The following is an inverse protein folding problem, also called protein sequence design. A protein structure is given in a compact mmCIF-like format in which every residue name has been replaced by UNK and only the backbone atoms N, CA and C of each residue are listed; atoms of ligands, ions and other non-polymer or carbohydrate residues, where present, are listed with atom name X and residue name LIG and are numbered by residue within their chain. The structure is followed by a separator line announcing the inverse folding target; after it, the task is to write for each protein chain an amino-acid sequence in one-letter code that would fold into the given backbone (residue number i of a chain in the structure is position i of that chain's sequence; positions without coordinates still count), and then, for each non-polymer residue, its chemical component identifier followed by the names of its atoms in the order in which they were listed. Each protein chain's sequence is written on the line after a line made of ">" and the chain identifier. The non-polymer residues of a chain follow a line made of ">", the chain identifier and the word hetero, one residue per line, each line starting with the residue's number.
data_IF_676011550022
#
_entry.id   IF_676011550022
#
_cell.length_a   1.000
_cell.length_b   1.000
_cell.length_c   1.000
_cell.angle_alpha   90.00
_cell.angle_beta   90.00
_cell.angle_gamma   90.00
#
_symmetry.space_group_name_H-M   'P 1'
#
loop_
_entity.id
_entity.type
_entity.pdbx_description
1 polymer ?
#
# COMPACT_ATOMS: atom_id res chain seq x y z
N UNK A 1 6.49 35.01 -10.75
CA UNK A 1 7.85 34.01 -9.96
C UNK A 1 6.67 32.69 -9.76
N UNK A 2 7.57 31.64 -10.22
CA UNK A 2 7.44 30.86 -10.16
C UNK A 2 8.00 29.78 -9.01
N UNK A 3 7.09 29.55 -7.45
CA UNK A 3 7.93 29.02 -6.34
C UNK A 3 7.46 27.39 -6.93
N UNK A 4 8.71 26.50 -6.97
CA UNK A 4 8.80 25.74 -6.15
C UNK A 4 8.48 24.38 -5.00
N UNK A 5 7.49 23.61 -5.28
CA UNK A 5 6.95 23.03 -3.51
C UNK A 5 8.41 22.36 -3.00
N UNK A 6 8.69 21.90 -2.02
CA UNK A 6 10.06 22.09 -1.03
C UNK A 6 10.44 20.43 -1.34
N UNK A 7 9.55 19.66 -1.95
CA UNK A 7 9.71 18.19 -2.34
C UNK A 7 10.16 17.66 -3.53
N UNK A 8 9.79 19.20 -4.78
CA UNK A 8 9.77 19.18 -6.03
C UNK A 8 11.10 18.09 -6.68
N UNK A 9 12.22 18.42 -6.29
CA UNK A 9 14.11 18.10 -6.25
C UNK A 9 13.61 16.32 -6.12
N UNK A 10 13.12 16.10 -5.05
CA UNK A 10 12.80 14.82 -4.86
C UNK A 10 11.98 13.79 -5.59
N UNK A 11 11.41 14.45 -5.85
CA UNK A 11 10.21 14.03 -6.99
C UNK A 11 10.85 13.71 -8.38
N UNK A 12 11.34 14.72 -8.60
CA UNK A 12 12.36 14.54 -9.75
C UNK A 12 13.31 13.91 -9.92
N UNK A 13 14.19 13.23 -8.90
CA UNK A 13 14.94 12.64 -8.43
C UNK A 13 13.85 10.83 -8.55
N UNK A 14 13.43 10.77 -7.84
CA UNK A 14 12.51 9.41 -7.89
C UNK A 14 11.93 9.23 -9.35
N UNK A 15 11.43 9.80 -10.39
CA UNK A 15 10.79 9.66 -11.54
C UNK A 15 11.87 9.40 -12.33
N UNK A 16 13.47 10.20 -12.06
CA UNK A 16 14.67 9.71 -12.72
C UNK A 16 15.20 8.17 -12.42
N UNK A 17 15.02 8.02 -11.42
CA UNK A 17 15.14 6.43 -10.56
C UNK A 17 14.44 5.16 -11.17
N UNK A 18 12.63 5.87 -11.30
CA UNK A 18 11.91 4.98 -12.20
C UNK A 18 12.21 3.86 -12.89
N UNK A 19 12.90 4.83 -14.33
CA UNK A 19 13.60 4.35 -15.35
C UNK A 19 14.60 3.28 -15.39
N UNK A 20 15.55 3.39 -14.39
CA UNK A 20 16.42 2.52 -13.87
C UNK A 20 15.75 0.98 -14.51
N UNK A 21 16.56 -0.06 -14.87
CA UNK A 21 16.16 -1.61 -14.87
C UNK A 21 16.15 -2.13 -13.84
N UNK A 22 16.96 -1.79 -12.78
CA UNK A 22 16.53 -2.52 -11.53
C UNK A 22 14.88 -2.05 -10.95
N UNK A 23 14.74 -0.71 -11.17
CA UNK A 23 13.71 -0.18 -10.52
C UNK A 23 12.57 -0.54 -11.30
N UNK A 24 12.33 -0.79 -13.04
CA UNK A 24 10.92 -1.07 -13.83
C UNK A 24 11.00 -2.59 -13.17
N UNK A 25 12.02 -3.28 -13.18
CA UNK A 25 11.77 -4.87 -12.17
C UNK A 25 10.64 -4.99 -10.86
N UNK A 26 11.43 -3.68 -10.10
CA UNK A 26 10.93 -3.60 -8.97
C UNK A 26 9.22 -3.41 -8.68
N UNK A 27 9.51 -2.67 -9.70
CA UNK A 27 8.05 -1.61 -10.09
C UNK A 27 6.90 -2.44 -10.22
N UNK A 28 7.37 -3.46 -11.52
CA UNK A 28 6.35 -4.75 -11.73
C UNK A 28 5.88 -5.49 -10.92
N UNK A 29 6.55 -5.62 -9.72
CA UNK A 29 5.99 -6.68 -8.80
C UNK A 29 4.94 -6.35 -7.76
N UNK A 30 4.63 -4.64 -7.34
CA UNK A 30 3.54 -4.17 -7.67
C UNK A 30 2.54 -4.22 -7.73
N UNK A 31 2.08 -4.87 -9.11
CA UNK A 31 0.53 -5.43 -9.61
C UNK A 31 0.79 -6.81 -8.59
N UNK A 32 1.30 -7.54 -8.21
CA UNK A 32 1.44 -8.82 -8.20
C UNK A 32 0.75 -8.66 -5.90
N UNK A 33 1.56 -7.56 -5.73
CA UNK A 33 1.66 -7.75 -4.35
C UNK A 33 0.71 -6.46 -3.30
N UNK A 34 0.57 -4.90 -4.50
CA UNK A 34 0.24 -3.75 -3.43
C UNK A 34 -1.28 -4.19 -4.18
N UNK A 35 -1.50 -4.16 -5.58
CA UNK A 35 -2.32 -3.84 -6.19
C UNK A 35 -3.58 -5.48 -6.37
N UNK A 36 -2.99 -6.50 -5.60
CA UNK A 36 -3.82 -7.38 -5.31
C UNK A 36 -4.38 -7.00 -3.74
N UNK A 37 -3.25 -6.46 -3.04
CA UNK A 37 -4.13 -6.05 -1.54
C UNK A 37 -4.96 -5.39 -1.67
N UNK A 38 -5.30 -4.03 -2.64
CA UNK A 38 -6.04 -3.28 -2.86
C UNK A 38 -7.85 -3.90 -3.41
N UNK A 39 -7.31 -4.96 -4.20
CA UNK A 39 -8.61 -5.50 -5.11
C UNK A 39 -8.95 -6.46 -4.04
N UNK A 40 -8.57 -6.93 -2.88
CA UNK A 40 -9.41 -7.54 -1.78
C UNK A 40 -9.76 -6.76 -0.91
N UNK A 41 -8.91 -5.09 -0.45
CA UNK A 41 -9.93 -4.46 0.35
C UNK A 41 -11.39 -4.15 -0.73
N UNK A 42 -11.22 -3.97 -1.82
CA UNK A 42 -12.14 -3.26 -2.41
C UNK A 42 -13.68 -4.46 -2.72
N UNK A 43 -12.88 -5.51 -2.93
CA UNK A 43 -13.96 -6.57 -3.19
C UNK A 43 -14.30 -7.49 -1.71
N UNK A 44 -13.86 -7.70 -0.89
CA UNK A 44 -13.69 -8.30 0.50
C UNK A 44 -14.45 -7.87 1.50
N UNK A 45 -13.86 -6.30 1.51
CA UNK A 45 -13.86 -5.76 2.70
C UNK A 45 -14.89 -4.36 2.57
N UNK A 46 -15.74 -4.51 1.18
CA UNK A 46 -16.70 -3.62 0.76
C UNK A 46 -16.08 -1.96 0.45
N UNK A 47 -15.08 -1.54 0.18
CA UNK A 47 -14.16 -0.20 0.24
C UNK A 47 -14.68 0.20 -1.43
N UNK A 48 -15.34 -0.49 -2.09
CA UNK A 48 -16.21 0.16 -3.47
C UNK A 48 -16.85 1.50 -2.74
N UNK A 49 -17.37 1.32 -2.19
CA UNK A 49 -17.66 2.44 -1.69
C UNK A 49 -17.61 2.81 -0.27
N UNK A 50 -17.87 4.12 0.15
CA UNK A 50 -17.35 4.89 1.07
C UNK A 50 -18.86 4.61 2.19
N UNK A 51 -18.78 3.83 3.19
CA UNK A 51 -20.09 3.72 3.83
C UNK A 51 -20.38 4.88 4.79
N UNK A 52 -19.24 5.41 5.44
CA UNK A 52 -19.11 6.31 6.77
C UNK A 52 -19.06 7.71 6.06
N UNK A 53 -19.72 8.58 7.01
CA UNK A 53 -19.71 10.00 6.74
C UNK A 53 -18.63 10.92 7.42
N UNK A 54 -17.69 11.29 6.44
CA UNK A 54 -16.35 12.25 6.85
C UNK A 54 -15.40 11.50 6.57
N UNK A 55 -14.35 12.20 6.13
CA UNK A 55 -12.86 11.65 6.21
C UNK A 55 -12.46 10.93 7.08
N UNK A 56 -12.63 11.63 8.45
CA UNK A 56 -11.69 11.11 9.65
C UNK A 56 -12.66 9.44 9.69
N UNK A 57 -13.67 9.06 9.69
CA UNK A 57 -14.36 8.10 9.97
C UNK A 57 -13.28 6.90 8.56
N UNK A 58 -13.91 7.45 7.66
CA UNK A 58 -13.33 6.63 6.36
C UNK A 58 -11.80 6.00 6.67
N UNK A 59 -11.16 6.97 6.96
CA UNK A 59 -9.72 6.91 6.98
C UNK A 59 -9.36 6.33 8.47
N UNK A 60 -10.29 5.81 9.46
CA UNK A 60 -10.20 4.87 10.28
C UNK A 60 -10.98 3.74 9.70
N UNK A 61 -11.65 3.61 9.08
CA UNK A 61 -12.20 2.28 8.53
C UNK A 61 -10.62 1.75 7.61
N UNK A 62 -10.68 2.71 6.98
CA UNK A 62 -9.04 1.48 6.00
C UNK A 62 -8.39 1.49 6.91
N UNK A 63 -7.73 2.56 7.99
CA UNK A 63 -6.80 2.07 8.96
C UNK A 63 -6.90 0.55 9.78
N UNK A 64 -7.79 0.32 10.41
CA UNK A 64 -8.62 -0.74 10.76
C UNK A 64 -8.53 -1.83 9.96
N UNK A 65 -8.94 -1.78 8.51
CA UNK A 65 -8.40 -2.71 7.49
C UNK A 65 -7.27 -3.45 7.05
N UNK A 66 -6.66 -2.91 7.08
CA UNK A 66 -5.68 -2.81 6.27
C UNK A 66 -4.21 -3.30 8.00
N UNK A 67 -4.74 -3.01 8.74
CA UNK A 67 -4.11 -3.22 10.20
C UNK A 67 -4.68 -5.11 10.43
N UNK A 68 -6.28 -5.34 10.23
CA UNK A 68 -5.99 -6.41 10.54
C UNK A 68 -5.54 -7.52 9.27
N UNK A 69 -5.80 -7.35 7.61
CA UNK A 69 -5.09 -7.63 7.18
C UNK A 69 -3.67 -8.00 7.05
N UNK A 70 -2.34 -7.11 7.59
CA UNK A 70 -1.30 -7.23 8.40
C UNK A 70 -1.38 -7.86 9.10
N UNK A 71 -2.12 -7.80 10.14
CA UNK A 71 -1.72 -8.78 11.65
C UNK A 71 -2.23 -10.69 10.56
N UNK A 72 -3.12 -10.96 10.04
CA UNK A 72 -3.24 -12.32 9.14
C UNK A 72 -1.79 -12.42 8.65
N UNK A 73 -1.81 -11.90 7.56
CA UNK A 73 -0.45 -11.69 7.22
C UNK A 73 0.82 -12.35 7.96
N UNK A 74 0.93 -11.68 9.29
CA UNK A 74 1.89 -11.87 9.97
C UNK A 74 1.89 -12.99 10.98
N UNK A 75 0.54 -13.82 11.23
CA UNK A 75 -0.05 -14.98 11.76
C UNK A 75 0.32 -16.44 10.70
N UNK A 76 0.24 -16.06 9.35
CA UNK A 76 0.13 -16.79 8.56
C UNK A 76 1.89 -17.16 7.98
N UNK A 77 2.59 -15.99 8.60
CA UNK A 77 4.12 -16.41 8.46
C UNK A 77 4.63 -16.92 10.15
N UNK A 78 4.08 -16.62 10.84
CA UNK A 78 4.83 -17.30 11.86
C UNK A 78 4.27 -18.95 11.91
N UNK A 79 2.86 -19.08 11.21
CA UNK A 79 2.38 -20.78 10.78
C UNK A 79 3.31 -21.23 10.33
N UNK A 80 3.56 -20.53 9.19
CA UNK A 80 4.29 -21.14 8.06
C UNK A 80 5.67 -21.66 8.60
N UNK A 81 6.30 -20.94 9.09
CA UNK A 81 7.86 -20.95 9.59
C UNK A 81 8.02 -20.72 11.26
N UNK A 82 7.57 -21.45 12.39
CA UNK A 82 7.71 -21.61 13.44
C UNK A 82 8.79 -21.71 14.09
N UNK A 83 9.12 -20.23 14.78
CA UNK A 83 10.42 -20.49 15.55
C UNK A 83 10.55 -21.28 16.37
N UNK A 84 12.19 -22.56 16.02
CA UNK A 84 12.17 -23.88 17.35
C UNK A 84 12.07 -22.87 18.22
N UNK A 85 11.22 -23.65 19.30
CA UNK A 85 11.02 -23.36 20.56
C UNK A 85 12.43 -23.72 21.09
#
# INVERSE_FOLDING_TARGET
>A
MIHRHIWEDNIDEVNHLRHTEMNKSIYAKRKETIERVFADAKEKHGMRWTTLRGIKKVAMQAMLTFAAMNLKKMANWAWKYPCPA
#
